data_IF_075456225011
#
_entry.id   IF_075456225011
#
_cell.length_a   1.000
_cell.length_b   1.000
_cell.length_c   1.000
_cell.angle_alpha   90.00
_cell.angle_beta   90.00
_cell.angle_gamma   90.00
#
_symmetry.space_group_name_H-M   'P 1'
#
loop_
_entity.id
_entity.type
_entity.pdbx_description
1 polymer ?
#
# COMPACT_ATOMS: atom_id res chain seq x y z
N UNK A 1 -21.81 13.31 -3.11
CA UNK A 1 -20.83 11.96 -4.36
C UNK A 1 -21.33 13.14 -5.91
N UNK A 2 -19.95 13.21 -6.25
CA UNK A 2 -20.38 13.99 -7.72
C UNK A 2 -20.57 13.31 -8.74
N UNK A 3 -20.74 14.14 -9.92
CA UNK A 3 -21.54 13.23 -11.05
C UNK A 3 -19.94 12.25 -11.76
N UNK A 4 -18.62 13.22 -11.62
CA UNK A 4 -17.43 12.45 -11.78
C UNK A 4 -17.24 11.40 -11.19
N UNK A 5 -17.71 11.19 -10.19
CA UNK A 5 -17.16 10.14 -9.29
C UNK A 5 -18.19 8.99 -9.51
N UNK A 6 -19.52 9.06 -10.31
CA UNK A 6 -20.46 8.06 -10.32
C UNK A 6 -20.03 7.39 -11.98
N UNK A 7 -19.56 8.53 -12.93
CA UNK A 7 -18.63 7.97 -14.10
C UNK A 7 -17.45 7.07 -13.59
N UNK A 8 -16.82 7.38 -13.31
CA UNK A 8 -15.10 6.82 -12.58
C UNK A 8 -16.25 5.60 -11.96
N UNK A 9 -16.80 5.03 -11.36
CA UNK A 9 -17.06 3.85 -10.78
C UNK A 9 -18.11 3.06 -11.90
N UNK A 10 -19.05 3.59 -12.95
CA UNK A 10 -19.30 3.20 -14.00
C UNK A 10 -18.25 2.51 -14.75
N UNK A 11 -17.01 2.91 -14.92
CA UNK A 11 -16.06 2.80 -15.86
C UNK A 11 -15.45 1.32 -15.21
N UNK A 12 -15.44 1.34 -13.95
CA UNK A 12 -14.85 0.13 -12.95
C UNK A 12 -13.57 0.61 -12.41
N UNK A 13 -13.06 2.29 -12.39
CA UNK A 13 -12.36 2.69 -11.49
C UNK A 13 -12.54 2.55 -10.13
N UNK A 14 -11.63 1.83 -8.93
CA UNK A 14 -11.52 1.72 -7.90
C UNK A 14 -11.75 3.51 -7.00
N UNK A 15 -12.43 4.16 -6.71
CA UNK A 15 -12.43 4.92 -6.15
C UNK A 15 -12.65 4.96 -4.34
N UNK A 16 -11.44 5.23 -3.98
CA UNK A 16 -10.73 5.44 -2.75
C UNK A 16 -11.28 6.86 -2.75
N UNK A 17 -12.66 6.81 -1.46
CA UNK A 17 -13.00 8.46 -1.46
C UNK A 17 -12.29 8.91 -0.61
N UNK A 18 -11.55 8.57 0.94
CA UNK A 18 -10.26 8.47 1.76
C UNK A 18 -8.86 8.61 0.79
N UNK A 19 -9.16 8.35 -0.12
CA UNK A 19 -7.24 7.99 -0.58
C UNK A 19 -6.16 8.90 -0.24
N UNK A 20 -5.35 8.76 0.68
CA UNK A 20 -4.04 9.16 1.14
C UNK A 20 -3.31 10.40 0.09
N UNK A 21 -3.32 10.10 -1.20
CA UNK A 21 -2.93 10.97 -2.08
C UNK A 21 -1.73 11.61 -1.57
N UNK A 22 -1.07 12.41 -2.84
CA UNK A 22 0.74 12.50 -2.78
C UNK A 22 0.92 13.16 -1.54
N UNK A 23 0.91 14.01 -1.08
CA UNK A 23 1.19 14.65 0.09
C UNK A 23 1.42 14.18 1.40
N UNK A 24 0.09 13.29 1.74
CA UNK A 24 0.60 12.34 2.79
C UNK A 24 1.17 11.49 2.76
N UNK A 25 1.18 10.62 1.48
CA UNK A 25 1.91 9.47 0.96
C UNK A 25 3.07 9.96 1.12
N UNK A 26 4.12 10.89 0.90
CA UNK A 26 5.34 11.47 1.40
C UNK A 26 5.80 11.04 2.89
N UNK A 27 5.00 11.68 3.96
CA UNK A 27 4.87 11.30 4.99
C UNK A 27 4.48 9.75 5.65
N UNK A 28 4.10 9.33 4.90
CA UNK A 28 4.09 7.73 5.57
C UNK A 28 5.25 7.29 4.94
N UNK A 29 5.82 7.39 3.70
CA UNK A 29 7.40 7.05 3.09
C UNK A 29 8.32 7.40 3.90
N UNK A 30 8.20 8.97 5.04
CA UNK A 30 9.29 9.22 6.07
C UNK A 30 8.81 7.96 6.86
N UNK A 31 7.98 8.22 7.56
CA UNK A 31 7.18 6.66 9.06
C UNK A 31 7.80 5.82 8.74
N UNK A 32 7.71 5.02 7.38
CA UNK A 32 8.17 3.92 7.00
C UNK A 32 10.26 3.80 7.23
N UNK A 33 10.80 4.80 6.40
CA UNK A 33 11.85 4.95 6.43
C UNK A 33 12.83 5.08 7.85
N UNK A 34 11.81 5.82 8.88
CA UNK A 34 12.82 6.41 9.81
C UNK A 34 12.11 5.49 10.98
N UNK A 35 11.04 5.48 11.40
CA UNK A 35 9.93 4.42 12.26
C UNK A 35 9.96 2.97 12.09
N UNK A 36 10.26 2.63 10.94
CA UNK A 36 9.89 1.33 10.70
C UNK A 36 8.73 0.90 10.61
N UNK A 37 7.95 1.64 10.00
CA UNK A 37 6.48 1.31 9.80
C UNK A 37 5.96 0.43 8.44
N UNK A 38 4.79 -0.84 8.51
CA UNK A 38 4.91 -1.61 7.48
C UNK A 38 3.47 -1.64 7.60
N UNK A 39 3.30 -1.26 5.69
CA UNK A 39 1.88 -1.56 5.47
C UNK A 39 1.23 -3.07 4.97
N UNK A 40 0.93 -3.85 5.37
CA UNK A 40 -0.24 -4.91 4.77
C UNK A 40 -1.41 -5.22 4.28
N UNK A 41 -1.35 -5.49 3.02
CA UNK A 41 -2.53 -5.37 2.18
C UNK A 41 -3.77 -6.48 2.24
N UNK A 42 -4.29 -5.89 3.40
CA UNK A 42 -5.58 -6.83 3.73
C UNK A 42 -6.35 -7.55 3.02
N UNK A 43 -6.61 -6.83 2.16
CA UNK A 43 -7.97 -6.73 0.91
C UNK A 43 -7.23 -7.87 -0.13
N UNK A 44 -5.68 -7.24 -0.34
CA UNK A 44 -5.57 -8.21 -1.29
C UNK A 44 -5.21 -9.96 -0.92
N UNK A 45 -4.80 -10.00 0.67
CA UNK A 45 -5.15 -11.16 1.09
C UNK A 45 -5.49 -12.12 0.94
N UNK A 46 -6.97 -11.35 1.34
CA UNK A 46 -8.35 -11.97 1.58
C UNK A 46 -8.74 -12.38 -0.19
N UNK A 47 -9.09 -11.54 -1.14
CA UNK A 47 -9.23 -11.74 -2.34
C UNK A 47 -8.27 -12.75 -3.05
N UNK A 48 -6.97 -12.74 -2.90
CA UNK A 48 -6.30 -13.33 -3.93
C UNK A 48 -5.41 -14.89 -3.09
N UNK A 49 -5.55 -14.79 -1.73
CA UNK A 49 -4.55 -15.32 -0.80
C UNK A 49 -3.29 -15.13 -0.77
N UNK A 50 -2.89 -14.24 -1.10
CA UNK A 50 -1.54 -13.89 -1.55
C UNK A 50 -1.25 -12.51 -0.23
N UNK A 51 -0.37 -12.58 0.98
CA UNK A 51 0.06 -11.98 1.66
C UNK A 51 0.81 -10.90 1.49
N UNK A 52 0.65 -9.68 1.12
CA UNK A 52 1.19 -8.39 0.53
C UNK A 52 1.73 -7.68 1.67
N UNK A 53 3.42 -7.56 2.13
CA UNK A 53 3.45 -6.60 2.97
C UNK A 53 4.56 -5.54 2.44
N UNK A 54 4.32 -3.95 2.84
CA UNK A 54 5.50 -3.75 2.04
C UNK A 54 6.24 -2.63 3.18
N UNK A 55 7.55 -2.62 3.18
CA UNK A 55 8.71 -1.80 4.58
C UNK A 55 9.08 -1.49 3.33
N UNK A 56 10.08 -0.53 4.30
CA UNK A 56 11.52 -0.19 4.11
C UNK A 56 12.79 -1.27 4.35
N UNK A 57 13.57 -0.97 3.84
CA UNK A 57 14.68 -1.68 4.12
C UNK A 57 16.10 -0.96 4.34
N UNK A 58 16.58 -1.04 5.32
CA UNK A 58 17.40 0.29 5.83
C UNK A 58 19.06 -0.16 5.32
N UNK A 59 19.01 -1.44 5.17
CA UNK A 59 20.66 -1.81 4.97
C UNK A 59 20.44 -1.53 3.31
N UNK A 60 19.77 -1.63 2.65
CA UNK A 60 19.67 -1.58 1.06
C UNK A 60 19.04 -0.21 0.81
N UNK A 61 18.63 0.54 1.48
CA UNK A 61 18.28 1.69 1.58
C UNK A 61 17.06 2.11 0.41
N UNK A 62 15.78 1.30 0.32
CA UNK A 62 15.23 0.78 -0.75
C UNK A 62 13.39 0.53 0.08
N UNK A 63 12.55 0.45 -0.69
CA UNK A 63 11.45 -0.22 -0.23
C UNK A 63 11.34 -1.36 -0.90
N UNK A 64 10.27 -2.30 -0.06
CA UNK A 64 10.45 -3.31 -0.27
C UNK A 64 8.88 -4.05 -0.15
N UNK A 65 8.33 -5.00 -1.74
CA UNK A 65 7.34 -5.76 -1.41
C UNK A 65 8.14 -7.52 -1.00
N UNK A 66 6.69 -7.86 -0.18
CA UNK A 66 7.20 -9.14 0.32
C UNK A 66 5.74 -9.62 -0.05
N UNK A 67 5.93 -10.67 -0.91
CA UNK A 67 4.56 -11.53 -1.34
C UNK A 67 4.49 -12.76 -0.88
N UNK A 68 4.02 -13.65 0.26
CA UNK A 68 3.94 -14.96 0.65
C UNK A 68 2.18 -15.38 -0.30
N UNK A 69 1.98 -16.58 -0.68
CA UNK A 69 1.14 -17.54 -0.86
C UNK A 69 0.75 -17.81 0.39
N UNK A 70 -0.32 -17.51 1.29
CA UNK A 70 -0.80 -17.96 2.34
C UNK A 70 -1.52 -19.46 2.29
N UNK A 71 -2.28 -19.83 1.75
CA UNK A 71 -2.90 -20.67 1.39
C UNK A 71 -2.03 -21.72 1.05
N UNK A 72 -0.94 -21.91 -0.37
CA UNK A 72 -0.14 -23.17 -0.42
C UNK A 72 1.32 -23.05 0.38
N UNK A 73 2.02 -21.68 0.33
CA UNK A 73 2.77 -21.80 0.75
C UNK A 73 3.68 -21.80 0.06
N UNK A 74 3.23 -21.54 -1.33
CA UNK A 74 3.97 -22.12 -2.70
C UNK A 74 4.88 -21.44 -3.84
N UNK A 75 5.28 -19.79 -2.76
CA UNK A 75 6.39 -19.06 -2.82
C UNK A 75 6.35 -17.98 -1.57
N UNK A 76 7.38 -17.32 -1.96
CA UNK A 76 7.84 -16.11 -0.92
C UNK A 76 8.73 -15.35 -1.83
N UNK A 77 8.13 -13.92 -2.56
CA UNK A 77 8.96 -13.24 -3.37
C UNK A 77 9.56 -11.64 -2.41
N UNK A 78 10.85 -11.46 -2.63
CA UNK A 78 10.98 -10.00 -2.10
C UNK A 78 11.54 -8.86 -3.48
N UNK A 79 10.80 -8.36 -3.10
CA UNK A 79 10.42 -7.12 -4.96
C UNK A 79 11.27 -6.01 -4.54
N UNK A 80 12.25 -5.43 -4.77
CA UNK A 80 12.33 -4.43 -4.02
C UNK A 80 11.26 -2.99 -4.78
N UNK A 81 11.22 -2.06 -4.58
CA UNK A 81 10.00 -1.17 -5.13
C UNK A 81 10.77 0.39 -5.02
N UNK A 82 10.67 1.23 -6.32
CA UNK A 82 11.60 2.52 -6.40
C UNK A 82 10.42 3.41 -5.18
N UNK A 83 11.14 4.50 -5.12
CA UNK A 83 10.36 5.69 -4.10
C UNK A 83 9.69 5.88 -4.74
N UNK A 84 9.10 6.12 -6.16
CA UNK A 84 8.13 6.78 -6.95
C UNK A 84 7.24 5.81 -6.96
N UNK A 85 7.52 3.98 -7.14
CA UNK A 85 6.57 3.21 -7.53
C UNK A 85 5.29 3.13 -5.81
N UNK A 86 6.82 3.22 -5.28
CA UNK A 86 5.79 3.59 -3.06
C UNK A 86 4.98 4.11 -3.27
N UNK A 87 5.17 5.42 -3.68
CA UNK A 87 4.74 6.44 -3.22
C UNK A 87 3.29 6.91 -4.20
N UNK A 88 3.50 6.35 -5.46
CA UNK A 88 1.99 5.75 -6.58
C UNK A 88 1.37 5.20 -5.65
N UNK A 89 1.65 4.09 -5.57
CA UNK A 89 0.71 3.11 -4.55
C UNK A 89 0.07 3.78 -3.14
N UNK A 90 1.19 4.02 -2.28
CA UNK A 90 0.56 5.08 -1.00
C UNK A 90 -0.21 5.62 -1.34
N UNK A 91 -0.34 6.34 -2.19
CA UNK A 91 -1.03 7.49 -2.82
C UNK A 91 -2.59 7.41 -3.03
N UNK A 92 -2.56 5.57 -3.56
CA UNK A 92 -4.05 5.28 -3.65
C UNK A 92 -4.70 4.12 -2.65
N UNK A 93 -3.92 4.04 -1.35
CA UNK A 93 -4.26 3.50 -0.33
C UNK A 93 -5.32 4.59 0.31
N UNK A 94 -6.16 4.13 1.26
CA UNK A 94 -7.00 4.81 2.12
C UNK A 94 -6.51 4.57 3.55
N UNK A 95 -6.36 6.15 4.08
CA UNK A 95 -6.20 6.38 4.87
C UNK A 95 -6.65 5.67 6.21
N UNK A 96 -7.40 5.17 6.06
CA UNK A 96 -8.48 4.14 7.14
C UNK A 96 -7.51 3.02 7.35
N UNK A 97 -7.20 2.55 6.31
CA UNK A 97 -6.07 0.98 5.74
C UNK A 97 -4.70 1.74 6.88
N UNK A 98 -4.24 2.83 6.23
CA UNK A 98 -2.54 2.99 6.84
C UNK A 98 -3.24 3.46 8.07
N UNK A 99 -4.04 3.84 9.33
CA UNK A 99 -4.42 4.00 10.06
C UNK A 99 -4.45 2.75 11.16
N UNK A 100 -5.44 1.77 10.18
CA UNK A 100 -5.12 0.66 10.90
C UNK A 100 -3.59 -0.21 10.56
N UNK A 101 -2.70 0.02 10.28
CA UNK A 101 -1.25 -0.22 10.31
C UNK A 101 -0.66 0.66 11.09
N UNK A 102 -1.13 1.53 11.87
CA UNK A 102 -0.52 2.28 13.00
C UNK A 102 0.50 3.78 12.38
N UNK A 103 -0.18 4.46 11.00
CA UNK A 103 0.40 5.02 10.09
C UNK A 103 -0.46 6.88 10.99
N UNK A 104 0.74 7.69 11.07
CA UNK A 104 -0.04 8.65 12.13
C UNK A 104 -0.47 10.20 10.59
N UNK A 105 -1.58 10.29 10.50
CA UNK A 105 -2.38 10.72 9.53
C UNK A 105 -3.30 11.64 10.28
#
# INVERSE_FOLDING_TARGET
MTQDEVYRKIIGQNIVKDACGRELAKEILRQMREDGKTFWDEWEEYYSGTSKTYSYNKERKSFWLSEVDVIALSFANQIPLTEKEMLDFISGVSLHDLRGDGFEI
#
